data_IF_808983567034
#
_entry.id   IF_808983567034
#
_cell.length_a   1.000
_cell.length_b   1.000
_cell.length_c   1.000
_cell.angle_alpha   90.00
_cell.angle_beta   90.00
_cell.angle_gamma   90.00
#
_symmetry.space_group_name_H-M   'P 1'
#
loop_
_entity.id
_entity.type
_entity.pdbx_description
1 polymer ?
#
# COMPACT_ATOMS: atom_id res chain seq x y z
N UNK A 1 -21.48 -4.86 3.54
CA UNK A 1 -19.80 -4.95 3.92
C UNK A 1 -19.49 -4.14 2.70
N UNK A 2 -19.38 -4.61 1.46
CA UNK A 2 -18.84 -4.18 0.04
C UNK A 2 -19.10 -2.38 -0.40
N UNK A 3 -20.27 -1.94 0.07
CA UNK A 3 -20.55 -0.55 0.46
C UNK A 3 -19.58 0.37 0.80
N UNK A 4 -19.40 -0.50 2.39
CA UNK A 4 -18.56 0.70 2.81
C UNK A 4 -17.09 0.63 2.66
N UNK A 5 -16.61 -0.54 2.01
CA UNK A 5 -15.70 -0.64 1.61
C UNK A 5 -14.91 0.20 0.29
N UNK A 6 -16.07 0.03 -0.21
CA UNK A 6 -16.02 1.24 -1.42
C UNK A 6 -15.77 2.87 -1.09
N UNK A 7 -16.57 3.01 -0.06
CA UNK A 7 -17.02 4.33 0.03
C UNK A 7 -15.67 4.43 0.88
N UNK A 8 -14.92 3.85 1.90
CA UNK A 8 -13.74 4.44 2.34
C UNK A 8 -12.38 4.16 1.16
N UNK A 9 -13.01 3.24 0.59
CA UNK A 9 -11.59 3.29 -0.75
C UNK A 9 -11.65 4.67 -1.71
N UNK A 10 -13.10 4.97 -1.88
CA UNK A 10 -12.86 6.03 -2.72
C UNK A 10 -12.66 6.74 -1.81
N UNK A 11 -13.01 7.23 -0.48
CA UNK A 11 -12.35 8.57 0.12
C UNK A 11 -10.50 8.42 0.32
N UNK A 12 -10.20 7.22 0.26
CA UNK A 12 -8.75 7.04 0.33
C UNK A 12 -7.75 7.93 -1.12
N UNK A 13 -8.77 7.43 -2.34
CA UNK A 13 -8.48 7.65 -3.48
C UNK A 13 -8.87 9.07 -3.35
N UNK A 14 -9.79 9.90 -3.17
CA UNK A 14 -9.91 11.35 -3.18
C UNK A 14 -8.68 12.09 -2.80
N UNK A 15 -8.25 11.52 -1.73
CA UNK A 15 -7.45 12.05 -0.99
C UNK A 15 -6.25 11.95 -0.34
N UNK A 16 -4.96 13.04 -1.27
CA UNK A 16 -4.12 13.37 -1.68
C UNK A 16 -2.42 12.34 -1.35
N UNK A 17 -2.78 12.02 0.60
CA UNK A 17 -1.52 11.32 0.76
C UNK A 17 -2.05 9.49 0.26
N UNK A 18 -3.20 9.21 -0.33
CA UNK A 18 -3.27 8.17 -0.65
C UNK A 18 -2.65 7.09 -1.69
N UNK A 19 -2.66 8.98 -3.01
CA UNK A 19 -1.54 8.70 -4.08
C UNK A 19 -0.19 8.71 -3.54
N UNK A 20 0.35 10.11 -2.77
CA UNK A 20 1.20 9.88 -2.11
C UNK A 20 2.32 8.70 -1.31
N UNK A 21 1.45 7.99 -0.48
CA UNK A 21 2.31 6.42 -0.16
C UNK A 21 2.35 5.45 -1.13
N UNK A 22 1.63 5.56 -2.20
CA UNK A 22 1.96 4.15 -3.50
C UNK A 22 2.94 5.05 -4.68
N UNK A 23 3.07 6.49 -4.66
CA UNK A 23 4.55 7.25 -5.36
C UNK A 23 5.41 7.09 -4.70
N UNK A 24 5.64 7.45 -3.48
CA UNK A 24 7.07 6.97 -2.67
C UNK A 24 7.22 5.85 -2.67
N UNK A 25 6.15 4.56 -2.27
CA UNK A 25 6.88 3.18 -2.21
C UNK A 25 7.49 2.95 -3.71
N UNK A 26 6.53 3.44 -4.70
CA UNK A 26 7.11 3.20 -6.19
C UNK A 26 8.50 3.77 -6.35
N UNK A 27 8.51 4.87 -5.99
CA UNK A 27 9.64 6.19 -6.08
C UNK A 27 11.10 5.03 -5.68
N UNK A 28 10.83 5.08 -4.50
CA UNK A 28 12.01 4.38 -3.94
C UNK A 28 12.42 2.81 -4.42
N UNK A 29 11.29 1.90 -4.72
CA UNK A 29 10.85 0.88 -5.23
C UNK A 29 12.22 1.22 -6.36
N UNK A 30 11.66 1.94 -7.80
CA UNK A 30 12.85 2.25 -8.58
C UNK A 30 14.17 2.57 -8.88
N UNK A 31 14.21 3.59 -7.62
CA UNK A 31 15.76 3.54 -7.22
C UNK A 31 16.47 2.39 -6.37
N UNK A 32 15.81 1.50 -5.82
CA UNK A 32 16.77 0.53 -5.34
C UNK A 32 16.49 -0.68 -6.54
N UNK A 33 15.50 -0.94 -7.29
CA UNK A 33 15.70 -1.73 -8.46
C UNK A 33 16.89 -1.55 -9.05
N UNK A 34 17.08 0.04 -9.95
CA UNK A 34 18.14 0.41 -11.03
C UNK A 34 19.67 0.17 -9.28
N UNK A 35 20.02 0.96 -8.46
CA UNK A 35 21.06 0.62 -7.90
C UNK A 35 21.55 -0.83 -7.90
N UNK A 36 20.62 -1.51 -7.28
CA UNK A 36 20.95 -3.24 -7.14
C UNK A 36 20.46 -4.19 -8.35
N UNK A 37 19.83 -4.10 -8.98
CA UNK A 37 20.06 -5.12 -9.96
C UNK A 37 20.53 -4.07 -11.43
N UNK A 38 20.14 -3.34 -11.78
CA UNK A 38 21.37 -2.55 -12.85
C UNK A 38 22.41 -1.88 -13.08
N UNK A 39 22.78 -1.16 -11.87
CA UNK A 39 24.20 -0.55 -11.10
C UNK A 39 25.16 -2.32 -11.15
N UNK A 40 24.70 -3.19 -10.05
CA UNK A 40 25.56 -4.20 -10.21
C UNK A 40 25.21 -5.47 -10.78
N UNK A 41 24.43 -5.21 -12.18
CA UNK A 41 24.21 -6.29 -12.77
C UNK A 41 24.17 -7.53 -12.30
N UNK A 42 23.44 -7.73 -11.55
CA UNK A 42 23.12 -9.33 -10.36
C UNK A 42 21.48 -9.23 -10.79
N UNK A 43 20.86 -10.19 -10.85
CA UNK A 43 19.76 -10.08 -11.56
C UNK A 43 18.83 -10.80 -9.71
N UNK A 44 19.25 -10.04 -8.43
CA UNK A 44 19.35 -10.18 -7.16
C UNK A 44 18.15 -9.36 -6.63
N UNK A 45 16.62 -9.89 -7.04
CA UNK A 45 15.55 -9.07 -6.58
C UNK A 45 15.53 -8.85 -5.35
N UNK A 46 16.02 -9.81 -4.47
CA UNK A 46 16.20 -10.04 -2.89
C UNK A 46 16.45 -9.04 -2.13
N UNK A 47 17.67 -8.35 -2.52
CA UNK A 47 18.36 -7.05 -1.72
C UNK A 47 17.14 -5.77 -1.80
N UNK A 48 16.51 -5.49 -3.19
CA UNK A 48 15.76 -4.35 -3.60
C UNK A 48 14.61 -4.72 -2.58
N UNK A 49 13.84 -6.17 -2.52
CA UNK A 49 12.70 -6.34 -1.61
C UNK A 49 13.36 -5.79 -0.08
N UNK A 50 14.12 -6.58 0.10
CA UNK A 50 14.70 -6.12 1.65
C UNK A 50 14.68 -4.69 2.07
N UNK A 51 15.08 -3.85 1.12
CA UNK A 51 15.33 -1.99 1.09
C UNK A 51 14.05 -1.61 1.25
N UNK A 52 13.12 -2.21 0.49
CA UNK A 52 12.07 -1.31 0.04
C UNK A 52 10.83 -2.14 1.31
N UNK A 53 11.33 -3.35 1.98
CA UNK A 53 10.37 -3.72 3.40
C UNK A 53 10.82 -2.54 4.86
N UNK A 54 12.10 -2.61 4.69
CA UNK A 54 11.59 -1.08 5.56
C UNK A 54 10.87 0.35 5.65
N UNK A 55 11.14 0.74 4.42
CA UNK A 55 10.25 2.00 3.96
C UNK A 55 8.87 1.82 3.79
N UNK A 56 7.83 0.38 3.58
CA UNK A 56 6.78 0.20 4.11
C UNK A 56 6.37 0.21 5.07
N UNK A 57 7.53 -0.65 5.86
CA UNK A 57 7.68 -0.58 7.77
C UNK A 57 7.19 0.90 8.27
N UNK A 58 7.71 1.69 7.93
CA UNK A 58 7.16 3.12 7.93
C UNK A 58 6.70 4.13 7.03
N UNK A 59 5.97 3.48 6.04
CA UNK A 59 4.72 3.89 5.62
C UNK A 59 3.51 3.26 6.30
N UNK A 60 3.73 2.27 6.33
CA UNK A 60 1.89 1.52 6.90
C UNK A 60 1.13 2.54 7.86
N UNK A 61 1.87 2.92 9.14
CA UNK A 61 1.06 3.37 10.58
C UNK A 61 0.60 4.95 9.61
N UNK A 62 1.68 5.80 8.43
CA UNK A 62 1.17 7.12 8.20
C UNK A 62 -0.41 6.69 7.79
N UNK A 63 -0.19 5.88 6.35
CA UNK A 63 -1.77 5.22 6.13
C UNK A 63 -2.67 5.30 7.06
N UNK A 64 -2.38 4.42 8.13
CA UNK A 64 -3.47 3.98 9.18
C UNK A 64 -3.51 5.09 9.66
N UNK A 65 -2.66 6.10 10.39
CA UNK A 65 -2.85 6.59 11.15
C UNK A 65 -3.69 8.26 10.50
N UNK A 66 -3.56 8.13 9.15
CA UNK A 66 -4.45 8.83 8.43
C UNK A 66 -6.49 8.26 8.10
N UNK A 67 -6.67 7.41 7.95
CA UNK A 67 -7.73 6.78 7.78
C UNK A 67 -8.68 6.77 9.59
N UNK A 68 -7.60 6.73 10.39
CA UNK A 68 -8.30 7.29 12.13
C UNK A 68 -8.41 8.55 12.12
N UNK A 69 -7.83 9.69 11.53
CA UNK A 69 -7.71 10.67 11.47
C UNK A 69 -8.90 11.65 10.64
N UNK A 70 -8.96 10.98 9.87
CA UNK A 70 -10.10 11.34 8.64
C UNK A 70 -11.10 11.72 9.30
N UNK A 71 -11.75 10.21 9.76
CA UNK A 71 -13.10 10.24 10.75
C UNK A 71 -13.07 11.38 12.05
N UNK A 72 -11.90 11.22 12.66
CA UNK A 72 -11.78 12.00 14.17
C UNK A 72 -12.27 13.52 13.19
N UNK A 73 -11.29 14.18 12.34
CA UNK A 73 -11.49 15.17 11.24
C UNK A 73 -13.04 15.91 10.63
N UNK A 74 -13.63 14.79 10.53
CA UNK A 74 -14.73 14.46 10.09
C UNK A 74 -16.41 15.09 10.80
N UNK A 75 -16.05 14.44 12.22
CA UNK A 75 -16.90 14.01 13.32
C UNK A 75 -17.64 13.18 12.95
N UNK A 76 -17.17 12.14 11.78
CA UNK A 76 -17.98 11.26 11.70
C UNK A 76 -18.41 9.83 12.31
N UNK A 77 -17.11 10.31 13.64
CA UNK A 77 -17.03 8.93 14.79
C UNK A 77 -18.89 9.39 15.20
N UNK A 78 -19.15 10.47 15.65
CA UNK A 78 -20.23 10.98 16.48
C UNK A 78 -21.86 10.10 15.10
N UNK A 79 -21.41 10.29 13.90
CA UNK A 79 -22.82 9.61 12.79
C UNK A 79 -22.42 8.35 12.86
N UNK A 80 -21.39 7.86 12.87
CA UNK A 80 -21.30 5.91 12.84
C UNK A 80 -21.79 5.61 14.00
N UNK A 81 -21.58 6.09 15.52
CA UNK A 81 -21.98 5.79 16.82
C UNK A 81 -23.59 5.79 16.57
N UNK A 82 -24.75 6.84 15.78
CA UNK A 82 -25.87 7.30 15.66
C UNK A 82 -26.35 6.39 14.58
N UNK A 83 -25.87 5.96 14.11
CA UNK A 83 -26.91 4.99 12.70
C UNK A 83 -26.42 3.94 12.92
N UNK A 84 -27.61 3.02 12.95
CA UNK A 84 -27.85 1.32 13.13
C UNK A 84 -26.60 0.91 12.75
N UNK A 85 -25.67 0.79 12.86
CA UNK A 85 -24.85 0.05 11.81
C UNK A 85 -23.50 -0.42 12.81
N UNK A 86 -23.67 -1.67 12.79
CA UNK A 86 -22.68 -2.83 13.40
C UNK A 86 -21.34 -1.67 13.90
N UNK A 87 -20.50 -1.27 14.98
CA UNK A 87 -19.40 -1.04 14.74
C UNK A 87 -18.55 -1.82 14.47
N UNK A 88 -18.85 -3.26 14.16
CA UNK A 88 -17.70 -4.77 14.11
C UNK A 88 -17.55 -4.46 12.01
N UNK A 89 -18.55 -3.89 11.50
CA UNK A 89 -18.90 -3.93 10.25
C UNK A 89 -18.14 -2.80 9.62
N UNK A 90 -18.03 -1.83 10.20
CA UNK A 90 -17.26 -0.49 10.12
C UNK A 90 -15.71 -0.87 10.27
N UNK A 91 -15.19 -1.45 11.39
CA UNK A 91 -13.87 -1.89 10.87
C UNK A 91 -13.36 -3.01 9.98
N UNK A 92 -14.22 -3.87 9.75
CA UNK A 92 -13.73 -4.33 8.76
C UNK A 92 -13.96 -3.77 7.60
N UNK A 93 -14.69 -3.02 7.08
CA UNK A 93 -14.95 -1.98 5.97
C UNK A 93 -13.10 -1.41 5.86
N UNK A 94 -13.19 -0.58 7.05
CA UNK A 94 -11.46 -0.04 6.97
C UNK A 94 -10.82 -0.80 6.68
N UNK A 95 -10.55 -2.05 7.38
CA UNK A 95 -9.70 -3.28 7.15
C UNK A 95 -9.27 -3.52 5.80
N UNK A 96 -10.60 -3.67 5.25
CA UNK A 96 -10.44 -4.29 3.92
C UNK A 96 -9.61 -3.27 3.06
N UNK A 97 -10.44 -2.14 3.15
CA UNK A 97 -9.89 -0.69 2.26
C UNK A 97 -8.48 -0.44 2.47
N UNK A 98 -7.82 -0.42 3.51
CA UNK A 98 -6.13 -0.25 4.21
C UNK A 98 -5.44 -1.70 3.05
N UNK A 99 -6.11 -2.90 2.87
CA UNK A 99 -5.54 -4.56 2.81
C UNK A 99 -5.44 -3.74 0.97
N UNK A 100 -6.68 -3.08 0.48
CA UNK A 100 -6.79 -3.27 -0.79
C UNK A 100 -5.92 -2.25 -1.60
N UNK A 101 -6.02 -1.18 -0.82
CA UNK A 101 -4.45 -0.25 -0.89
C UNK A 101 -3.50 -0.99 -1.08
N UNK A 102 -2.79 -1.45 -0.07
CA UNK A 102 -1.30 -1.76 0.42
C UNK A 102 -1.59 -3.01 -1.13
N UNK A 103 -2.49 -3.41 -1.55
CA UNK A 103 -2.16 -4.55 -2.60
C UNK A 103 -1.79 -3.67 -3.85
N UNK A 104 -1.93 -2.82 -3.84
CA UNK A 104 -1.61 -1.67 -5.80
C UNK A 104 -0.02 -2.02 -5.56
N UNK A 105 0.70 -1.43 -4.41
CA UNK A 105 2.06 -1.13 -4.35
C UNK A 105 2.40 -2.46 -4.54
N UNK A 106 2.38 -3.73 -4.08
CA UNK A 106 2.64 -4.93 -3.65
C UNK A 106 2.40 -5.70 -5.36
N UNK A 107 1.60 -5.50 -6.04
CA UNK A 107 0.73 -6.11 -7.12
C UNK A 107 2.01 -5.42 -7.93
N UNK A 108 2.62 -4.00 -8.36
CA UNK A 108 3.47 -3.76 -9.37
C UNK A 108 4.78 -4.42 -8.59
N UNK A 109 4.69 -4.65 -7.86
CA UNK A 109 6.26 -5.17 -7.30
C UNK A 109 6.50 -6.50 -7.95
N UNK A 110 5.52 -7.39 -7.85
CA UNK A 110 5.44 -8.84 -8.59
C UNK A 110 5.98 -8.69 -10.46
N UNK A 111 5.41 -7.44 -11.05
CA UNK A 111 5.72 -7.50 -12.03
C UNK A 111 7.27 -7.23 -12.03
N UNK A 112 8.09 -6.24 -11.63
CA UNK A 112 9.45 -6.25 -11.72
C UNK A 112 10.12 -7.79 -11.46
N UNK A 113 10.24 -8.82 -11.11
CA UNK A 113 10.25 -10.31 -11.22
C UNK A 113 10.44 -10.85 -12.41
N UNK A 114 8.97 -10.73 -12.31
CA UNK A 114 8.24 -11.08 -13.72
C UNK A 114 9.23 -10.63 -14.75
N UNK A 115 9.11 -9.51 -15.18
CA UNK A 115 10.12 -8.86 -15.82
C UNK A 115 11.68 -9.28 -16.02
N UNK A 116 12.20 -9.44 -15.49
CA UNK A 116 13.66 -10.02 -15.15
C UNK A 116 13.54 -11.39 -15.27
N UNK A 117 13.06 -12.36 -15.11
CA UNK A 117 12.33 -13.45 -15.65
C UNK A 117 12.29 -13.65 -17.16
N UNK A 118 11.63 -12.93 -17.69
CA UNK A 118 11.51 -12.76 -18.74
C UNK A 118 13.24 -12.46 -19.58
N UNK A 119 14.00 -11.90 -19.36
CA UNK A 119 15.32 -11.28 -19.68
C UNK A 119 16.36 -11.63 -18.87
N UNK A 120 16.62 -12.61 -18.14
CA UNK A 120 17.55 -13.22 -17.56
C UNK A 120 17.60 -14.41 -16.91
N UNK A 121 18.45 -15.17 -16.44
CA UNK A 121 18.44 -16.42 -15.93
C UNK A 121 18.95 -16.10 -14.29
N UNK A 122 17.60 -16.02 -13.68
CA UNK A 122 17.05 -15.72 -12.63
C UNK A 122 17.58 -16.76 -11.79
N UNK A 123 19.06 -16.58 -10.75
CA UNK A 123 19.46 -17.69 -9.80
C UNK A 123 18.55 -17.53 -8.87
N UNK A 124 17.46 -18.25 -8.62
CA UNK A 124 16.58 -18.81 -7.82
C UNK A 124 17.27 -19.36 -6.37
N UNK A 125 18.24 -18.60 -5.91
CA UNK A 125 19.49 -19.11 -4.77
C UNK A 125 20.85 -18.67 -5.00
#
# INVERSE_FOLDING_TARGET
>A
MLAICKRELSSIFHSVIGYVFIAVILFFCGIYFTAYNLGSGAPYFAYTLSSIIFIILLMTPILTMRIMTEDKKQNTDQLLYTAPISVTRVIIGKYLSLLITFLIPVAIFCFYPLIMSMYGTIGFL
#
